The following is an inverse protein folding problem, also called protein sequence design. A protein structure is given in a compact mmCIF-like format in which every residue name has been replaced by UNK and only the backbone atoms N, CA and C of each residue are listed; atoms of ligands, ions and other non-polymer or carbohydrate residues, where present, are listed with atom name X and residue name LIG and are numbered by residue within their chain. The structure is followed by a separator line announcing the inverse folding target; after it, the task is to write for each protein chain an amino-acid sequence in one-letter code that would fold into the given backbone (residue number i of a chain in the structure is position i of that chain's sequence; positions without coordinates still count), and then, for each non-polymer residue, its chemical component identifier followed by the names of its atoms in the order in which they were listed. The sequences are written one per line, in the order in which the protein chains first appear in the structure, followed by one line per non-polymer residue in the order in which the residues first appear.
data_IF_628565684934
#
_entry.id   IF_628565684934
#
_cell.length_a   1.000
_cell.length_b   1.000
_cell.length_c   1.000
_cell.angle_alpha   90.00
_cell.angle_beta   90.00
_cell.angle_gamma   90.00
#
_symmetry.space_group_name_H-M   'P 1'
#
loop_
_entity.id
_entity.type
_entity.pdbx_description
1 polymer ?
#
# COMPACT_ATOMS: atom_id res chain seq x y z
N UNK A 1 7.21 18.28 6.13
CA UNK A 1 5.64 17.46 5.81
C UNK A 1 6.39 15.95 5.04
N UNK A 2 7.78 15.92 4.01
CA UNK A 2 8.04 14.98 3.47
C UNK A 2 8.46 13.66 4.88
N UNK A 3 9.52 14.07 5.65
CA UNK A 3 9.69 12.61 6.48
C UNK A 3 8.59 12.52 6.97
N UNK A 4 7.48 12.97 7.54
CA UNK A 4 6.26 12.69 8.03
C UNK A 4 5.71 11.91 8.25
N UNK A 5 5.21 11.68 6.55
CA UNK A 5 4.41 11.08 5.71
C UNK A 5 5.13 9.92 5.23
N UNK A 6 6.46 9.72 5.04
CA UNK A 6 7.49 8.88 4.61
C UNK A 6 7.80 7.58 6.00
N UNK A 7 7.63 8.41 6.93
CA UNK A 7 7.79 7.50 8.14
C UNK A 7 6.63 7.02 8.23
N UNK A 8 5.17 7.52 8.69
CA UNK A 8 4.20 7.10 8.50
C UNK A 8 3.68 5.94 7.65
N UNK A 9 3.96 6.45 6.39
CA UNK A 9 3.44 5.05 4.99
C UNK A 9 4.62 3.63 5.33
N UNK A 10 6.01 3.99 5.80
CA UNK A 10 6.81 2.69 6.79
C UNK A 10 5.74 1.90 7.49
N UNK A 11 5.69 2.51 8.35
CA UNK A 11 4.71 1.63 9.71
C UNK A 11 3.03 1.23 9.10
N UNK A 12 2.49 1.92 7.99
CA UNK A 12 1.36 1.34 7.66
C UNK A 12 1.48 0.05 6.48
N UNK A 13 3.55 -0.30 5.84
CA UNK A 13 3.66 -1.40 5.48
C UNK A 13 3.00 -2.78 5.69
N UNK A 14 3.70 -3.46 6.96
CA UNK A 14 3.05 -3.95 7.78
C UNK A 14 1.44 -4.55 8.10
N UNK A 15 0.59 -3.21 8.04
CA UNK A 15 -0.39 -3.65 7.97
C UNK A 15 -1.29 -4.12 6.71
N UNK A 16 -0.67 -3.51 5.72
CA UNK A 16 -1.39 -3.51 4.22
C UNK A 16 -0.82 -5.08 3.95
N UNK A 17 1.05 -5.40 4.41
CA UNK A 17 1.26 -6.84 3.42
C UNK A 17 1.39 -7.86 5.10
N UNK A 18 0.42 -8.84 4.42
CA UNK A 18 0.56 -9.87 5.18
C UNK A 18 1.85 -10.25 4.76
N UNK A 19 2.55 -11.53 6.01
CA UNK A 19 3.96 -12.03 5.79
C UNK A 19 3.79 -13.46 5.48
N UNK A 20 3.82 -14.00 4.40
CA UNK A 20 2.94 -15.13 3.37
C UNK A 20 4.66 -15.70 3.62
N UNK A 21 4.47 -16.77 4.28
CA UNK A 21 5.24 -18.07 4.03
C UNK A 21 5.75 -18.46 2.88
N UNK A 22 6.80 -18.65 2.63
CA UNK A 22 7.85 -18.94 1.43
C UNK A 22 7.72 -17.68 0.10
N UNK A 23 6.88 -15.93 0.97
CA UNK A 23 7.67 -14.81 0.08
C UNK A 23 7.80 -14.09 0.60
N UNK A 24 8.68 -12.87 -0.36
CA UNK A 24 9.86 -12.36 0.34
C UNK A 24 9.13 -11.44 1.05
N UNK A 25 9.43 -10.93 2.74
CA UNK A 25 8.98 -10.10 3.29
C UNK A 25 8.79 -8.49 2.57
N UNK A 26 7.83 -7.67 3.16
CA UNK A 26 7.60 -6.51 2.51
C UNK A 26 8.88 -5.49 2.94
N UNK A 27 8.95 -4.61 2.01
CA UNK A 27 10.44 -3.76 1.75
C UNK A 27 9.97 -2.36 2.05
N UNK A 28 9.91 -1.51 3.69
CA UNK A 28 9.15 -0.53 4.05
C UNK A 28 9.83 0.67 3.10
N UNK A 29 11.03 0.48 2.98
CA UNK A 29 11.67 1.22 1.97
C UNK A 29 12.01 2.17 0.81
N UNK A 30 11.43 1.00 0.30
CA UNK A 30 11.00 0.65 -1.35
C UNK A 30 9.73 0.91 -1.60
N UNK A 31 8.90 0.51 -0.36
CA UNK A 31 6.93 0.73 -0.77
C UNK A 31 7.30 2.35 -0.24
N UNK A 32 8.05 2.78 0.59
CA UNK A 32 7.88 4.28 0.52
C UNK A 32 8.56 5.10 -0.68
N UNK A 33 9.39 4.62 -0.97
CA UNK A 33 10.00 5.56 -2.28
C UNK A 33 9.34 5.73 -3.67
N UNK A 34 8.79 4.05 -3.77
CA UNK A 34 7.74 4.26 -4.91
C UNK A 34 6.31 4.99 -4.44
N UNK A 35 5.93 4.77 -3.29
CA UNK A 35 4.66 5.32 -3.22
C UNK A 35 5.17 7.07 -3.30
N UNK A 36 6.28 7.33 -2.96
CA UNK A 36 6.79 8.76 -3.13
C UNK A 36 6.95 9.06 -5.01
N UNK A 37 7.06 8.25 -5.37
CA UNK A 37 6.45 8.45 -7.05
C UNK A 37 5.56 8.57 -7.53
N UNK A 38 5.33 7.61 -7.02
CA UNK A 38 3.76 7.11 -7.70
C UNK A 38 2.66 8.34 -7.25
N UNK A 39 2.83 8.73 -6.25
CA UNK A 39 2.29 10.04 -5.65
C UNK A 39 2.37 11.77 -6.20
N UNK A 40 3.89 11.96 -6.79
CA UNK A 40 4.55 12.71 -7.48
C UNK A 40 4.18 12.68 -9.39
N UNK A 41 4.00 11.45 -9.67
CA UNK A 41 3.65 11.77 -11.08
C UNK A 41 1.93 10.98 -11.09
N UNK A 42 1.10 11.19 -9.64
CA UNK A 42 -0.48 11.17 -9.91
C UNK A 42 -0.79 12.93 -10.52
N UNK A 43 -1.79 13.24 -10.27
CA UNK A 43 -2.48 14.22 -9.90
C UNK A 43 -2.64 15.04 -8.75
N UNK A 44 -2.44 15.62 -8.42
CA UNK A 44 -2.45 17.07 -7.13
C UNK A 44 -3.28 16.54 -5.98
N UNK A 45 -4.54 16.59 -6.67
CA UNK A 45 -5.69 16.19 -6.35
C UNK A 45 -5.69 14.73 -5.55
N UNK A 46 -5.34 13.87 -6.35
CA UNK A 46 -5.13 12.52 -5.35
C UNK A 46 -3.77 12.40 -4.60
N UNK A 47 -3.25 13.07 -4.75
CA UNK A 47 -1.93 13.18 -3.45
C UNK A 47 -2.42 13.64 -2.42
N UNK A 48 -3.43 15.03 -2.40
CA UNK A 48 -4.12 15.45 -1.46
C UNK A 48 -5.33 14.22 -0.63
N UNK A 49 -5.75 13.64 -1.19
CA UNK A 49 -7.20 12.70 -0.80
C UNK A 49 -6.17 11.80 -0.21
N UNK A 50 -5.23 11.60 -0.72
CA UNK A 50 -4.37 10.19 -0.16
C UNK A 50 -3.44 10.31 1.76
N UNK A 51 -3.47 11.34 1.17
CA UNK A 51 -2.99 12.41 2.70
C UNK A 51 -4.02 12.37 3.72
N UNK A 52 -5.40 13.28 3.14
CA UNK A 52 -6.42 12.72 4.27
C UNK A 52 -7.12 11.48 4.20
N UNK A 53 -6.40 10.37 3.14
CA UNK A 53 -6.97 8.97 3.57
C UNK A 53 -6.22 8.60 4.92
N UNK A 54 -4.75 8.75 4.92
CA UNK A 54 -3.84 8.50 6.31
C UNK A 54 -4.73 9.12 7.68
N UNK A 55 -4.94 10.00 7.55
CA UNK A 55 -5.70 10.71 8.74
C UNK A 55 -6.56 10.12 9.05
N UNK A 56 -7.60 10.08 7.63
CA UNK A 56 -8.52 9.41 8.16
C UNK A 56 -8.57 8.15 8.48
N UNK A 57 -8.05 6.93 8.08
CA UNK A 57 -7.61 5.86 8.83
C UNK A 57 -7.26 6.04 10.65
N UNK A 58 -6.32 6.92 10.66
CA UNK A 58 -6.45 7.30 12.33
C UNK A 58 -7.38 7.63 13.11
N UNK A 59 -8.51 8.12 12.46
CA UNK A 59 -9.25 9.16 13.12
C UNK A 59 -10.64 8.04 13.32
N UNK A 60 -10.67 6.91 12.28
CA UNK A 60 -11.21 5.68 12.68
C UNK A 60 -10.92 4.67 13.53
N UNK A 61 -9.59 4.51 13.42
CA UNK A 61 -8.76 3.55 14.46
C UNK A 61 -8.90 4.02 15.58
N UNK A 62 -8.52 5.59 15.83
CA UNK A 62 -8.68 5.71 17.33
C UNK A 62 -10.42 5.92 17.94
N UNK A 63 -11.31 6.48 17.12
CA UNK A 63 -12.83 6.08 17.35
C UNK A 63 -13.55 5.22 17.72
N UNK A 64 -12.95 3.96 16.73
CA UNK A 64 -13.23 2.30 17.15
C UNK A 64 -12.18 1.30 18.13
N UNK A 65 -11.33 1.93 18.13
CA UNK A 65 -10.55 0.97 19.03
C UNK A 65 -9.74 1.68 20.43
N UNK A 66 -9.98 2.98 20.18
CA UNK A 66 -9.40 3.64 21.02
C UNK A 66 -7.64 3.99 20.98
N UNK A 67 -7.32 3.70 20.01
CA UNK A 67 -5.41 3.40 20.19
C UNK A 67 -5.45 3.78 18.38
N UNK A 68 -4.00 4.05 18.38
CA UNK A 68 -3.36 4.57 17.20
C UNK A 68 -3.46 3.23 16.21
N UNK A 69 -3.61 2.94 14.70
CA UNK A 69 -3.33 2.05 13.87
C UNK A 69 -2.34 1.69 13.98
N UNK A 70 -1.06 2.56 14.60
CA UNK A 70 0.68 2.69 14.52
C UNK A 70 0.81 1.29 15.61
N UNK A 71 -0.07 1.32 16.69
CA UNK A 71 0.54 0.50 17.46
C UNK A 71 -0.34 -0.83 17.71
N UNK A 72 -1.35 -1.01 16.87
CA UNK A 72 -2.39 -2.24 16.65
C UNK A 72 -1.36 -3.59 16.86
N UNK A 73 -1.67 -4.71 17.21
CA UNK A 73 -0.69 -5.52 16.81
C UNK A 73 -1.02 -6.06 15.11
N UNK A 74 -0.39 -6.68 14.93
CA UNK A 74 -0.38 -7.28 13.49
C UNK A 74 -2.07 -8.09 12.97
N UNK A 75 -2.48 -8.84 14.31
CA UNK A 75 -3.45 -9.26 13.88
C UNK A 75 -5.27 -8.95 13.85
N UNK A 76 -4.74 -7.66 14.99
CA UNK A 76 -5.54 -6.25 15.15
C UNK A 76 -5.80 -5.56 13.83
N UNK A 77 -4.35 -5.07 13.60
CA UNK A 77 -4.02 -4.32 12.35
C UNK A 77 -5.26 -5.15 10.95
N UNK A 78 -4.89 -6.11 10.81
CA UNK A 78 -5.14 -7.03 9.77
C UNK A 78 -7.01 -6.99 9.91
N UNK A 79 -7.61 -7.72 10.66
CA UNK A 79 -9.17 -7.27 11.25
C UNK A 79 -9.16 -6.05 10.97
N UNK A 80 -9.11 -4.75 11.55
CA UNK A 80 -9.16 -3.69 11.39
C UNK A 80 -9.36 -3.17 9.65
N UNK A 81 -8.51 -3.54 9.07
CA UNK A 81 -8.44 -3.49 7.73
C UNK A 81 -9.67 -3.92 6.94
N UNK A 82 -9.69 -5.33 7.06
CA UNK A 82 -10.78 -6.61 6.88
C UNK A 82 -11.93 -5.82 7.05
N UNK A 83 -12.17 -4.96 8.51
CA UNK A 83 -13.62 -4.35 8.68
C UNK A 83 -13.56 -3.37 8.35
N UNK A 84 -13.04 -2.58 7.47
CA UNK A 84 -13.11 -1.47 6.81
C UNK A 84 -13.80 -1.69 4.91
N UNK A 85 -12.68 -2.83 4.41
CA UNK A 85 -13.66 -3.47 3.41
C UNK A 85 -14.76 -3.85 3.42
N UNK A 86 -15.03 -4.33 4.43
CA UNK A 86 -16.59 -4.91 4.28
C UNK A 86 -17.66 -4.14 4.77
N UNK A 87 -17.42 -2.67 5.51
CA UNK A 87 -18.24 -1.76 5.30
C UNK A 87 -19.10 -1.72 4.49
N UNK A 88 -20.46 -1.21 5.10
CA UNK A 88 -21.57 -0.99 4.62
C UNK A 88 -20.96 0.67 3.59
N UNK A 89 -20.26 1.01 4.49
CA UNK A 89 -20.44 2.78 4.00
C UNK A 89 -19.19 2.79 2.97
N UNK A 90 -19.11 2.68 1.93
CA UNK A 90 -18.52 2.58 0.24
C UNK A 90 -17.31 4.33 1.09
N UNK A 91 -17.64 4.62 1.70
CA UNK A 91 -16.24 5.91 1.97
C UNK A 91 -15.22 5.09 3.14
N UNK A 92 -15.50 4.12 3.89
CA UNK A 92 -14.86 3.47 4.51
C UNK A 92 -13.75 2.66 3.69
N UNK A 93 -14.46 1.77 2.92
CA UNK A 93 -13.81 1.16 2.03
C UNK A 93 -13.10 1.23 1.25
N UNK A 94 -13.44 2.14 0.70
CA UNK A 94 -12.16 3.18 0.10
C UNK A 94 -11.09 3.72 0.58
N UNK A 95 -11.04 3.51 1.54
CA UNK A 95 -9.81 3.98 2.85
C UNK A 95 -8.17 2.64 2.22
N UNK A 96 -8.37 1.15 2.94
CA UNK A 96 -7.79 0.85 2.23
C UNK A 96 -7.52 0.67 0.83
N UNK A 97 -8.29 0.77 0.21
CA UNK A 97 -8.77 0.77 -1.35
C UNK A 97 -7.74 1.99 -1.55
N UNK A 98 -7.58 3.09 -1.55
CA UNK A 98 -7.01 4.14 -1.77
C UNK A 98 -5.24 3.94 -1.36
N UNK A 99 -4.82 3.34 0.04
CA UNK A 99 -3.95 3.67 0.86
C UNK A 99 -2.83 2.03 0.55
N UNK A 100 -4.01 1.42 0.24
CA UNK A 100 -3.48 -0.17 -0.13
C UNK A 100 -3.04 -0.08 -1.42
N UNK A 101 -3.44 0.61 -2.31
CA UNK A 101 -2.69 0.73 -3.90
C UNK A 101 -1.27 0.91 -4.16
N UNK A 102 -1.01 1.58 -3.78
CA UNK A 102 0.72 2.18 -3.97
C UNK A 102 1.46 1.39 -2.98
N UNK A 103 1.06 0.72 -1.83
CA UNK A 103 1.57 -0.01 -1.04
C UNK A 103 2.00 -1.46 -1.89
N UNK A 104 0.55 -2.44 -2.05
CA UNK A 104 0.35 -3.15 -3.14
C UNK A 104 1.45 -3.25 -4.10
N UNK A 105 1.28 -2.03 -5.47
CA UNK A 105 2.00 -1.95 -6.33
C UNK A 105 3.08 -1.93 -6.22
N UNK A 106 4.21 -1.37 -4.55
CA UNK A 106 5.49 -1.43 -4.75
C UNK A 106 5.47 -3.37 -4.28
N UNK A 107 4.96 -3.66 -4.02
CA UNK A 107 5.84 -4.99 -3.21
C UNK A 107 5.31 -6.35 -3.89
N UNK A 108 4.36 -6.02 -4.97
CA UNK A 108 4.08 -7.23 -5.52
C UNK A 108 4.61 -6.76 -7.45
N UNK A 109 5.09 -5.52 -7.38
CA UNK A 109 6.01 -5.09 -8.72
C UNK A 109 7.67 -5.91 -8.17
N UNK A 110 8.21 -6.53 -7.40
CA UNK A 110 9.06 -6.72 -7.28
C UNK A 110 9.32 -7.96 -7.67
N UNK A 111 10.92 -8.11 -8.29
CA UNK A 111 11.18 -8.98 -9.42
C UNK A 111 11.28 -10.23 -8.20
N UNK A 112 11.73 -10.50 -7.09
CA UNK A 112 11.87 -11.53 -6.28
C UNK A 112 10.22 -11.71 -5.63
N UNK A 113 9.31 -11.16 -5.44
CA UNK A 113 7.94 -11.32 -5.35
C UNK A 113 7.53 -11.54 -6.39
N UNK A 114 7.56 -11.53 -7.63
CA UNK A 114 7.02 -12.05 -8.88
C UNK A 114 7.30 -13.50 -9.16
N UNK A 115 8.58 -13.57 -9.03
CA UNK A 115 9.40 -14.81 -9.15
C UNK A 115 8.69 -16.03 -8.65
N UNK A 116 8.21 -16.04 -7.19
CA UNK A 116 8.09 -16.64 -6.35
C UNK A 116 6.26 -16.57 -6.84
N UNK A 117 5.72 -15.70 -7.08
CA UNK A 117 4.33 -15.95 -7.47
C UNK A 117 4.40 -17.22 -9.04
N UNK A 118 5.50 -16.89 -9.62
CA UNK A 118 5.02 -17.88 -10.71
C UNK A 118 5.45 -17.33 -11.97
N UNK A 119 5.76 -15.98 -12.22
CA UNK A 119 6.20 -15.12 -12.90
C UNK A 119 7.27 -15.33 -14.04
N UNK A 120 7.29 -15.52 -15.24
CA UNK A 120 8.69 -15.04 -15.63
C UNK A 120 8.74 -13.69 -16.10
N UNK A 121 9.11 -13.13 -15.35
CA UNK A 121 9.95 -12.10 -14.84
C UNK A 121 10.72 -11.15 -16.42
N UNK A 122 11.37 -11.80 -16.95
CA UNK A 122 12.38 -11.92 -17.99
C UNK A 122 11.18 -11.89 -19.56
N UNK A 123 10.65 -13.26 -19.75
CA UNK A 123 9.62 -12.85 -20.89
C UNK A 123 8.47 -12.10 -20.71
N UNK A 124 8.04 -11.34 -19.33
CA UNK A 124 7.15 -10.38 -19.24
C UNK A 124 8.03 -9.14 -19.40
N UNK A 125 9.41 -8.63 -19.04
CA UNK A 125 10.26 -7.25 -19.25
C UNK A 125 9.78 -7.34 -21.34
N UNK A 126 10.69 -8.66 -21.64
CA UNK A 126 10.67 -8.56 -22.97
C UNK A 126 9.60 -8.61 -24.05
N UNK A 127 8.26 -8.87 -23.78
CA UNK A 127 7.06 -8.55 -24.40
C UNK A 127 6.51 -6.73 -24.15
N UNK A 128 7.00 -6.20 -22.33
CA UNK A 128 6.50 -5.29 -22.48
C UNK A 128 7.32 -4.47 -23.49
N UNK A 129 8.93 -4.40 -23.67
CA UNK A 129 9.35 -3.98 -24.29
C UNK A 129 9.47 -3.99 -25.78
N UNK A 130 8.84 -5.33 -26.18
CA UNK A 130 8.44 -5.26 -28.07
C UNK A 130 7.01 -4.55 -28.00
N UNK A 131 6.39 -3.77 -26.81
CA UNK A 131 5.28 -3.42 -27.60
C UNK A 131 4.88 -1.55 -27.02
N UNK A 132 6.85 -1.64 -26.91
CA UNK A 132 6.89 0.23 -26.92
C UNK A 132 6.46 0.87 -27.75
N UNK A 133 5.51 1.71 -28.06
CA UNK A 133 4.93 2.55 -29.41
C UNK A 133 5.96 3.63 -29.09
N UNK A 134 7.04 3.63 -30.13
CA UNK A 134 7.96 4.20 -30.45
C UNK A 134 7.35 5.38 -30.63
N UNK A 135 6.92 7.05 -30.41
CA UNK A 135 6.43 8.01 -30.82
C UNK A 135 7.30 8.82 -31.83
#
# INVERSE_FOLDING_TARGET
MRDYFARRLRRLVPVFIEPVEGMPPADPDQVTSFAHQFLRAGTPAFRMLFYAMVLVLQAVCLATRGRSVYSLPPEEADDFVRSLYSSRFAALGAIPTVLGTPIYMAHYNRDDVQVRLGFDVHEMRREAAAREVRR
#
